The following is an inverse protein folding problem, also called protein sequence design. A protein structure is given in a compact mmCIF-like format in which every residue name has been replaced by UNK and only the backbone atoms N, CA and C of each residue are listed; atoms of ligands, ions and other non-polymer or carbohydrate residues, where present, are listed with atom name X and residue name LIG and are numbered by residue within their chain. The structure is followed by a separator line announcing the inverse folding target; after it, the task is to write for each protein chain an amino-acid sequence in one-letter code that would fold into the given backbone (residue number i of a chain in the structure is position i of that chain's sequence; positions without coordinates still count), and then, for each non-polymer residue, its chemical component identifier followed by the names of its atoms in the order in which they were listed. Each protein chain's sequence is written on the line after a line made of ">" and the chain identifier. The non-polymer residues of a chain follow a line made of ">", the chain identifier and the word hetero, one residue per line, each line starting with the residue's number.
data_IF_436679756898
#
_entry.id   IF_436679756898
#
_cell.length_a   1.000
_cell.length_b   1.000
_cell.length_c   1.000
_cell.angle_alpha   90.00
_cell.angle_beta   90.00
_cell.angle_gamma   90.00
#
_symmetry.space_group_name_H-M   'P 1'
#
loop_
_entity.id
_entity.type
_entity.pdbx_description
1 polymer ?
#
# COMPACT_ATOMS: atom_id res chain seq x y z
N UNK A 1 -6.97 4.14 -7.91
CA UNK A 1 -6.95 4.23 -6.08
C UNK A 1 -8.72 3.87 -5.19
N UNK A 2 -8.57 2.47 -4.72
CA UNK A 2 -9.57 2.40 -3.82
C UNK A 2 -9.30 2.27 -2.52
N UNK A 3 -10.10 2.77 -1.97
CA UNK A 3 -10.21 2.58 -0.52
C UNK A 3 -11.46 2.02 0.44
N UNK A 4 -11.22 1.58 1.39
CA UNK A 4 -12.42 0.93 2.41
C UNK A 4 -11.55 0.03 3.17
N UNK A 5 -12.55 -1.12 4.11
CA UNK A 5 -12.12 -1.54 5.31
C UNK A 5 -12.28 -2.66 5.33
N UNK A 6 -11.16 -3.79 5.38
CA UNK A 6 -11.16 -4.94 5.29
C UNK A 6 -12.45 -5.56 6.02
N UNK A 7 -13.05 -5.03 6.79
CA UNK A 7 -14.21 -5.34 7.53
C UNK A 7 -15.25 -5.69 7.49
N UNK A 8 -15.45 -4.60 6.09
CA UNK A 8 -16.54 -4.56 5.52
C UNK A 8 -16.82 -4.32 4.20
N UNK A 9 -15.92 -5.62 3.27
CA UNK A 9 -15.75 -5.90 2.27
C UNK A 9 -17.46 -5.57 1.43
N UNK A 10 -18.67 -6.22 2.41
CA UNK A 10 -19.60 -6.11 1.45
C UNK A 10 -20.02 -4.89 0.87
N UNK A 11 -19.28 -3.63 1.73
CA UNK A 11 -19.90 -2.55 0.80
C UNK A 11 -18.78 -2.12 -0.22
N UNK A 12 -17.96 -3.27 -0.81
CA UNK A 12 -17.19 -3.17 -2.05
C UNK A 12 -17.46 -4.22 -3.05
N UNK A 13 -18.56 -4.61 -3.79
CA UNK A 13 -19.03 -5.40 -4.32
C UNK A 13 -18.49 -5.76 -5.47
N UNK A 14 -18.07 -4.74 -5.98
CA UNK A 14 -17.38 -4.50 -7.37
C UNK A 14 -15.89 -4.36 -7.29
N UNK A 15 -15.45 -5.08 -6.51
CA UNK A 15 -14.13 -5.16 -6.26
C UNK A 15 -14.09 -6.40 -7.68
N UNK A 16 -12.85 -6.26 -8.21
CA UNK A 16 -12.21 -7.41 -8.97
C UNK A 16 -12.24 -8.76 -8.13
N UNK A 17 -12.54 -10.09 -8.91
CA UNK A 17 -12.57 -11.25 -8.16
C UNK A 17 -11.00 -11.35 -7.48
N UNK A 18 -10.18 -11.41 -8.18
CA UNK A 18 -8.46 -11.43 -7.51
C UNK A 18 -8.18 -10.49 -6.61
N UNK A 19 -8.58 -9.13 -6.69
CA UNK A 19 -8.44 -8.56 -5.48
C UNK A 19 -9.42 -9.20 -4.31
N UNK A 20 -10.62 -9.38 -4.33
CA UNK A 20 -11.13 -9.85 -3.35
C UNK A 20 -10.57 -11.04 -2.73
N UNK A 21 -10.30 -12.27 -3.47
CA UNK A 21 -9.63 -13.18 -3.18
C UNK A 21 -8.33 -12.96 -2.40
N UNK A 22 -7.68 -12.03 -2.90
CA UNK A 22 -6.37 -11.48 -2.00
C UNK A 22 -6.65 -10.86 -0.74
N UNK A 23 -7.88 -9.84 -0.69
CA UNK A 23 -8.10 -9.26 0.81
C UNK A 23 -8.62 -10.72 1.73
N UNK A 24 -9.31 -11.83 1.41
CA UNK A 24 -10.04 -12.92 1.42
C UNK A 24 -9.10 -13.75 2.67
N UNK A 25 -7.44 -13.26 1.72
CA UNK A 25 -6.26 -14.33 1.74
C UNK A 25 -6.14 -14.17 3.45
N UNK A 26 -5.59 -12.81 3.35
CA UNK A 26 -5.17 -11.63 4.28
C UNK A 26 -6.03 -11.76 5.50
N UNK A 27 -7.40 -11.94 5.60
CA UNK A 27 -8.52 -12.17 6.65
C UNK A 27 -8.37 -13.18 7.20
N UNK A 28 -8.11 -14.45 6.50
CA UNK A 28 -8.38 -15.95 7.14
C UNK A 28 -6.63 -16.14 7.75
N UNK A 29 -5.89 -15.44 6.89
CA UNK A 29 -4.07 -16.19 7.38
C UNK A 29 -3.29 -14.97 8.02
N UNK A 30 -3.65 -13.79 8.19
CA UNK A 30 -2.76 -12.52 8.35
C UNK A 30 -3.60 -12.00 9.66
N UNK A 31 -2.79 -11.36 10.37
CA UNK A 31 -3.33 -10.99 11.28
C UNK A 31 -2.04 -9.61 12.37
N UNK A 32 -2.47 -9.36 13.43
CA UNK A 32 -1.65 -8.16 13.61
C UNK A 32 -0.18 -8.98 14.58
N UNK A 33 -0.64 -10.35 14.73
CA UNK A 33 0.70 -10.77 15.84
C UNK A 33 1.93 -11.85 14.49
N UNK A 34 1.27 -11.89 13.18
CA UNK A 34 1.75 -12.06 12.27
C UNK A 34 3.11 -11.91 12.22
N UNK A 35 4.19 -12.36 11.74
CA UNK A 35 5.09 -12.51 11.77
C UNK A 35 5.92 -12.08 10.84
N UNK A 36 6.82 -11.13 10.44
CA UNK A 36 7.49 -9.49 9.67
C UNK A 36 8.13 -10.73 8.20
N UNK A 37 7.53 -10.62 7.25
CA UNK A 37 8.15 -11.44 6.00
C UNK A 37 6.89 -11.64 5.03
N UNK A 38 7.59 -12.35 3.61
CA UNK A 38 6.78 -12.72 3.01
C UNK A 38 6.11 -14.23 3.18
N UNK A 39 5.18 -14.13 2.60
CA UNK A 39 4.03 -14.96 2.56
C UNK A 39 3.51 -14.93 0.61
N UNK A 40 3.72 -16.16 0.29
CA UNK A 40 3.43 -16.64 -0.81
C UNK A 40 2.22 -17.20 -1.26
N UNK A 41 1.08 -16.66 -2.33
CA UNK A 41 -0.28 -16.67 -2.66
C UNK A 41 -0.70 -17.33 -3.43
N UNK A 42 0.03 -17.09 -4.83
CA UNK A 42 0.31 -17.32 -5.63
C UNK A 42 1.00 -17.00 -6.63
N UNK A 43 2.49 -17.65 -6.33
CA UNK A 43 3.82 -17.47 -6.61
C UNK A 43 3.95 -16.40 -7.13
N UNK A 44 4.66 -15.82 -8.30
CA UNK A 44 4.77 -14.57 -8.82
C UNK A 44 3.87 -13.53 -9.25
N UNK A 45 2.62 -13.96 -8.93
CA UNK A 45 1.30 -13.25 -9.48
C UNK A 45 0.94 -12.56 -7.98
N UNK A 46 0.79 -13.29 -6.78
CA UNK A 46 0.23 -12.71 -5.24
C UNK A 46 0.99 -12.95 -4.38
N UNK A 47 1.98 -12.43 -3.66
CA UNK A 47 2.02 -12.22 -2.47
C UNK A 47 1.51 -11.17 -1.32
N UNK A 48 1.69 -11.42 -0.31
CA UNK A 48 1.51 -10.72 1.15
C UNK A 48 2.85 -10.75 1.27
N UNK A 49 3.50 -9.16 2.08
CA UNK A 49 4.21 -8.59 2.37
C UNK A 49 3.70 -8.18 4.12
N UNK A 50 3.96 -8.58 5.01
CA UNK A 50 3.92 -7.98 6.69
C UNK A 50 5.15 -7.70 7.11
N UNK A 51 5.22 -6.22 7.41
CA UNK A 51 5.89 -5.38 7.57
C UNK A 51 5.58 -4.67 9.17
N UNK A 52 6.59 -4.12 9.53
CA UNK A 52 6.46 -3.54 10.86
C UNK A 52 7.34 -2.05 10.60
N UNK A 53 7.09 -0.90 11.12
CA UNK A 53 7.73 0.13 10.92
C UNK A 53 6.98 1.42 11.94
N UNK A 54 7.91 2.93 11.52
CA UNK A 54 7.62 4.01 12.40
C UNK A 54 6.77 4.94 11.24
N UNK A 55 5.88 5.68 11.49
CA UNK A 55 5.83 6.32 10.96
C UNK A 55 6.62 7.83 11.02
N UNK A 56 6.54 8.52 10.10
CA UNK A 56 8.06 9.51 9.83
C UNK A 56 6.96 11.15 8.98
N UNK A 57 8.09 11.68 9.65
CA UNK A 57 8.08 13.50 8.74
C UNK A 57 7.29 13.04 7.52
N UNK A 58 6.69 13.40 6.52
CA UNK A 58 6.04 13.43 5.03
C UNK A 58 7.54 14.20 4.43
N UNK A 59 7.92 15.42 5.00
CA UNK A 59 9.00 15.50 4.00
C UNK A 59 10.09 14.46 4.49
N UNK A 60 10.31 13.59 5.15
CA UNK A 60 11.42 12.57 4.97
C UNK A 60 11.20 10.90 4.21
N UNK A 61 10.14 11.38 3.93
CA UNK A 61 9.51 10.51 2.81
C UNK A 61 9.03 10.84 1.28
N UNK A 62 10.11 10.33 0.54
CA UNK A 62 9.55 9.46 -1.30
C UNK A 62 8.81 9.42 -1.24
N UNK A 63 7.84 10.01 -2.42
CA UNK A 63 6.62 9.52 -2.98
C UNK A 63 7.05 7.85 -3.87
N UNK A 64 6.42 6.79 -4.10
CA UNK A 64 6.85 6.27 -5.13
C UNK A 64 5.88 5.81 -6.18
N UNK A 65 6.22 4.80 -6.79
CA UNK A 65 4.79 4.40 -7.49
C UNK A 65 5.66 3.12 -8.34
N UNK A 66 4.98 2.39 -9.06
CA UNK A 66 5.12 0.58 -9.45
C UNK A 66 4.45 0.24 -10.68
N UNK A 67 4.91 -0.48 -11.87
CA UNK A 67 4.54 -0.63 -13.04
C UNK A 67 4.28 -2.12 -12.93
N UNK A 68 4.66 -3.04 -12.21
CA UNK A 68 4.30 -4.30 -12.60
C UNK A 68 3.04 -4.94 -11.65
N UNK A 69 3.05 -4.51 -10.49
CA UNK A 69 2.60 -5.17 -9.53
C UNK A 69 1.29 -4.12 -8.81
N UNK A 70 -0.01 -4.27 -8.33
CA UNK A 70 -0.88 -3.11 -7.72
C UNK A 70 -0.01 -3.61 -6.10
N UNK A 71 -0.52 -2.05 -5.67
CA UNK A 71 -0.27 -2.58 -4.08
C UNK A 71 -1.99 -2.24 -3.51
N UNK A 72 -2.00 -3.64 -2.65
CA UNK A 72 -3.29 -3.48 -1.55
C UNK A 72 -2.43 -3.18 -0.11
N UNK A 73 -2.41 -1.99 0.60
CA UNK A 73 -1.88 -1.68 1.94
C UNK A 73 -2.71 -1.79 2.88
N UNK A 74 -2.23 -2.42 3.90
CA UNK A 74 -4.03 -2.82 4.94
C UNK A 74 -2.71 -2.78 5.75
N UNK A 75 -3.91 -1.64 7.11
CA UNK A 75 -3.29 -1.76 8.19
C UNK A 75 -3.18 -2.68 9.31
N UNK A 76 -2.52 -3.23 9.94
CA UNK A 76 -3.29 -4.40 10.76
C UNK A 76 -2.86 -4.24 12.26
N UNK A 77 -2.09 -2.60 12.57
CA UNK A 77 -2.12 -2.33 13.98
C UNK A 77 -1.36 -1.27 13.55
N UNK A 78 -1.96 -0.21 14.65
CA UNK A 78 -2.13 1.03 14.96
C UNK A 78 -2.66 2.09 13.51
N UNK A 79 -1.85 3.29 13.45
CA UNK A 79 -2.07 4.06 12.47
C UNK A 79 -1.09 5.05 11.08
N UNK A 80 -1.25 5.23 10.04
CA UNK A 80 -0.42 5.56 9.22
C UNK A 80 -1.31 7.47 8.06
N UNK A 81 -1.11 8.20 7.74
CA UNK A 81 -0.87 8.87 6.89
C UNK A 81 -0.51 8.21 5.81
N UNK A 82 -1.46 8.08 4.98
CA UNK A 82 -1.29 8.06 3.47
C UNK A 82 -1.46 9.09 2.38
N UNK A 83 -0.51 9.28 2.03
CA UNK A 83 -0.21 10.46 0.99
C UNK A 83 0.03 10.09 -0.45
N UNK A 84 -0.47 10.77 -1.65
CA UNK A 84 -0.99 10.02 -2.48
C UNK A 84 -0.98 11.23 -3.71
N UNK A 85 -0.61 11.16 -5.22
CA UNK A 85 -1.07 12.23 -6.40
C UNK A 85 -2.62 11.20 -7.19
N UNK A 86 -3.35 12.14 -7.23
CA UNK A 86 -4.34 11.42 -8.90
C UNK A 86 -3.51 11.40 -9.80
N UNK A 87 -3.08 12.16 -10.01
CA UNK A 87 -2.14 12.35 -11.49
C UNK A 87 -1.12 11.15 -11.60
N UNK A 88 -0.58 10.57 -12.52
CA UNK A 88 0.52 10.12 -12.87
C UNK A 88 1.63 10.95 -11.99
N UNK A 89 3.01 10.06 -12.17
CA UNK A 89 4.77 10.58 -12.15
C UNK A 89 4.54 11.22 -12.83
N UNK A 90 4.71 12.53 -12.74
CA UNK A 90 4.55 14.18 -13.53
C UNK A 90 5.79 14.50 -12.79
N UNK A 91 6.24 14.39 -11.61
CA UNK A 91 7.59 15.23 -11.50
C UNK A 91 9.29 14.37 -11.52
N UNK A 92 9.91 15.45 -10.85
CA UNK A 92 11.13 14.42 -10.86
C UNK A 92 11.58 13.25 -10.40
N UNK A 93 12.05 12.21 -11.44
CA UNK A 93 12.52 11.37 -10.74
C UNK A 93 13.88 10.84 -10.20
N UNK A 94 13.37 10.41 -8.42
CA UNK A 94 14.76 10.75 -8.02
C UNK A 94 15.78 9.19 -8.25
N UNK A 95 14.86 8.64 -7.93
CA UNK A 95 15.38 6.99 -8.27
C UNK A 95 14.59 6.20 -8.93
N UNK A 96 15.22 5.36 -9.74
CA UNK A 96 14.10 4.51 -10.63
C UNK A 96 15.02 2.88 -10.54
N UNK A 97 13.96 1.94 -9.74
CA UNK A 97 14.38 0.23 -9.96
C UNK A 97 12.85 -0.18 -10.20
N UNK A 98 12.34 0.56 -11.67
CA UNK A 98 11.64 -0.33 -12.05
C UNK A 98 11.98 -1.63 -12.73
N UNK A 99 12.72 -2.00 -13.77
CA UNK A 99 13.13 -2.61 -14.01
C UNK A 99 13.30 -3.82 -13.05
N UNK A 100 14.14 -3.58 -11.81
CA UNK A 100 14.73 -4.81 -10.70
C UNK A 100 13.45 -5.09 -9.97
N UNK A 101 13.15 -4.17 -9.16
CA UNK A 101 12.59 -4.31 -7.70
C UNK A 101 11.29 -3.76 -7.69
N UNK A 102 10.69 -3.15 -9.07
CA UNK A 102 9.24 -2.71 -9.31
C UNK A 102 9.25 -1.54 -8.64
N UNK A 103 10.15 -0.45 -8.68
CA UNK A 103 9.67 0.45 -7.44
C UNK A 103 10.15 1.90 -8.03
N UNK A 104 9.65 3.21 -8.27
CA UNK A 104 10.38 4.41 -8.49
C UNK A 104 9.94 5.57 -7.36
N UNK A 105 10.91 6.43 -7.07
CA UNK A 105 10.73 7.59 -6.14
C UNK A 105 10.82 8.48 -7.01
N UNK A 106 10.02 10.29 -6.63
CA UNK A 106 9.92 10.83 -7.36
C UNK A 106 10.27 12.33 -6.30
N UNK A 107 10.52 13.50 -7.18
CA UNK A 107 10.52 14.34 -5.76
C UNK A 107 8.73 14.54 -5.57
N UNK A 108 8.21 14.91 -4.38
CA UNK A 108 7.29 15.15 -3.54
C UNK A 108 6.53 15.91 -4.56
N UNK A 109 5.18 16.01 -5.51
CA UNK A 109 4.14 16.40 -6.16
C UNK A 109 3.62 17.71 -4.76
N UNK A 110 3.20 18.93 -5.45
CA UNK A 110 2.43 20.22 -4.72
C UNK A 110 1.47 19.38 -4.56
N UNK A 111 0.33 18.58 -5.05
CA UNK A 111 -0.52 18.14 -5.49
C UNK A 111 -0.94 16.90 -4.48
N UNK A 112 -0.22 16.50 -3.61
CA UNK A 112 -0.12 15.60 -3.23
C UNK A 112 -1.69 16.01 -1.74
N UNK A 113 -2.47 14.54 -1.86
CA UNK A 113 -3.39 14.43 -0.55
C UNK A 113 -3.32 13.44 0.44
N UNK A 114 -3.40 13.68 1.52
CA UNK A 114 -2.89 12.77 2.71
C UNK A 114 -4.53 12.21 3.41
N UNK A 115 -4.51 10.67 3.50
CA UNK A 115 -5.70 10.27 4.72
C UNK A 115 -5.18 9.93 5.65
N UNK A 116 -5.75 9.44 6.58
CA UNK A 116 -5.94 8.89 7.76
C UNK A 116 -6.38 7.47 7.54
N UNK A 117 -5.19 6.08 7.81
CA UNK A 117 -5.68 4.70 7.41
C UNK A 117 -5.45 4.48 8.80
N UNK A 118 -6.46 3.47 9.70
CA UNK A 118 -6.71 3.13 10.64
C UNK A 118 -6.41 1.77 10.55
N UNK A 119 -5.92 0.74 11.51
CA UNK A 119 -6.82 -0.95 11.96
C UNK A 119 -7.65 -1.26 11.14
N UNK A 120 -7.50 -2.09 10.19
CA UNK A 120 -8.47 -2.79 9.42
C UNK A 120 -8.79 -1.62 7.80
N UNK A 121 -8.32 -0.57 7.30
CA UNK A 121 -8.62 -0.10 6.91
C UNK A 121 -7.21 -0.40 5.49
N UNK A 122 -7.83 -0.47 4.13
CA UNK A 122 -6.91 -0.57 3.10
C UNK A 122 -7.00 0.68 2.09
N UNK A 123 -6.08 0.60 1.07
CA UNK A 123 -5.58 1.43 0.28
C UNK A 123 -5.17 0.76 -1.23
N UNK A 124 -5.82 0.93 -2.13
CA UNK A 124 -5.74 -0.12 -3.52
C UNK A 124 -4.74 1.43 -4.45
N UNK A 125 -3.44 0.75 -4.93
CA UNK A 125 -2.44 1.30 -5.76
C UNK A 125 -2.44 0.83 -6.91
N UNK A 126 -2.79 1.25 -8.24
CA UNK A 126 -2.50 0.65 -9.17
C UNK A 126 -1.29 1.01 -9.76
N UNK A 127 -0.57 0.11 -10.77
CA UNK A 127 0.44 0.45 -10.97
C UNK A 127 0.65 2.05 -11.96
N UNK A 128 1.21 3.15 -11.51
CA UNK A 128 1.38 4.59 -11.85
C UNK A 128 0.87 5.59 -11.06
N UNK A 129 -0.26 5.12 -9.81
CA UNK A 129 -0.46 5.36 -8.66
C UNK A 129 0.37 5.68 -7.80
N UNK A 130 0.51 7.39 -7.76
CA UNK A 130 1.98 7.91 -6.94
C UNK A 130 1.54 7.70 -4.93
N UNK A 131 2.47 7.15 -4.62
CA UNK A 131 1.75 7.35 -3.06
C UNK A 131 2.81 7.32 -2.40
N UNK A 132 2.74 7.85 -0.76
CA UNK A 132 3.45 7.88 0.07
C UNK A 132 2.94 6.94 1.88
N UNK A 133 3.40 5.79 1.74
CA UNK A 133 2.74 5.38 3.05
C UNK A 133 3.79 6.06 4.38
N UNK A 134 3.27 5.37 5.56
CA UNK A 134 4.14 5.79 7.05
C UNK A 134 4.42 7.02 7.05
N UNK A 135 3.79 7.71 6.64
CA UNK A 135 3.59 9.33 6.79
C UNK A 135 2.75 9.62 8.60
N UNK A 136 3.68 10.63 9.36
CA UNK A 136 3.30 10.88 10.46
C UNK A 136 1.88 11.98 10.39
N UNK A 137 0.90 11.66 11.13
CA UNK A 137 -0.38 12.26 11.97
C UNK A 137 0.09 12.85 12.96
N UNK A 138 -0.66 14.27 13.13
CA UNK A 138 -0.67 15.09 13.49
C UNK A 138 0.52 15.42 14.88
N UNK A 139 1.93 15.01 13.92
CA UNK A 139 3.26 15.31 14.86
C UNK A 139 3.62 14.46 15.53
N UNK A 140 3.10 13.36 15.68
CA UNK A 140 3.57 12.04 16.49
C UNK A 140 3.76 10.65 16.08
N UNK A 141 4.94 10.43 16.10
CA UNK A 141 5.34 9.29 15.59
C UNK A 141 4.61 7.97 15.88
N UNK A 142 4.04 7.10 15.30
CA UNK A 142 3.37 5.68 15.75
C UNK A 142 4.18 4.85 15.43
N UNK A 143 3.94 3.71 15.85
CA UNK A 143 4.39 1.93 15.05
C UNK A 143 3.36 2.02 14.70
N UNK A 144 3.81 1.23 13.66
CA UNK A 144 2.91 0.73 12.24
C UNK A 144 2.92 -1.00 11.86
N UNK A 145 1.89 -1.73 11.72
CA UNK A 145 2.57 -3.02 10.91
C UNK A 145 1.25 -2.99 10.09
N UNK A 146 1.50 -3.49 8.80
CA UNK A 146 0.86 -3.50 7.53
C UNK A 146 0.80 -5.15 6.75
N UNK A 147 0.22 -5.15 6.12
CA UNK A 147 0.22 -6.11 5.15
C UNK A 147 0.09 -5.26 3.80
N UNK A 148 1.00 -4.76 2.84
CA UNK A 148 1.29 -5.10 1.73
C UNK A 148 0.82 -6.34 0.58
N UNK A 149 -0.12 -6.31 0.12
CA UNK A 149 -0.64 -7.33 -0.77
C UNK A 149 -0.04 -6.80 -2.40
N UNK A 150 1.03 -7.63 -2.82
CA UNK A 150 1.21 -7.10 -4.67
C UNK A 150 0.64 -8.11 -5.23
N UNK A 151 -0.05 -7.68 -6.31
CA UNK A 151 -1.02 -8.59 -7.04
C UNK A 151 -0.17 -8.13 -8.60
N UNK A 152 -0.09 -9.22 -9.52
CA UNK A 152 0.29 -8.41 -10.84
C UNK A 152 -0.34 -8.27 -12.01
N UNK A 153 -0.75 -6.71 -12.34
CA UNK A 153 -1.53 -6.49 -13.29
C UNK A 153 -1.74 -7.21 -13.92
N UNK A 154 -1.13 -8.24 -15.00
CA UNK A 154 -1.60 -8.92 -16.05
C UNK A 154 -2.24 -10.26 -15.08
N UNK A 155 -2.34 -10.86 -14.04
CA UNK A 155 -3.40 -11.69 -13.21
C UNK A 155 -4.53 -10.86 -12.84
N UNK A 156 -4.62 -9.65 -13.24
CA UNK A 156 -6.27 -9.18 -12.48
C UNK A 156 -7.11 -10.03 -13.31
#
# INVERSE_FOLDING_TARGET
>A
MIVGNINELGLNPWLPPKITEALDYVLQNINAESHAGKYNVAGENVWVMVMEGNTRLAAEALPEYHEKYLDVQIVLAGQEGMAFSLKPPHTEVMEDKLAGSDIAFIRTPDDETMITMNAGDFIIFYPGEVHKPLCMLNGNAAAVKKAVIKIAKNYL
#
